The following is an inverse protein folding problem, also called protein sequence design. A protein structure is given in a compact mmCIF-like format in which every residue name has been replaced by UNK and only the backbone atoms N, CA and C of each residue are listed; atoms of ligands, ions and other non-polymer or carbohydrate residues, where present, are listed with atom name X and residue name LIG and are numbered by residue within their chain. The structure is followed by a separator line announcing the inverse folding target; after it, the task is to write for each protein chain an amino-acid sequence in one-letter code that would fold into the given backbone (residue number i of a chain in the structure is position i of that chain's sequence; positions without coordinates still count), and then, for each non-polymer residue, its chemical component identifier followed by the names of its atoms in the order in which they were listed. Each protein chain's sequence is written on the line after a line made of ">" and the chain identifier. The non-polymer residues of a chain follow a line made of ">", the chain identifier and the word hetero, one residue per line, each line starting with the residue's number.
data_IF_331784540319
#
_entry.id   IF_331784540319
#
_cell.length_a   1.000
_cell.length_b   1.000
_cell.length_c   1.000
_cell.angle_alpha   90.00
_cell.angle_beta   90.00
_cell.angle_gamma   90.00
#
_symmetry.space_group_name_H-M   'P 1'
#
loop_
_entity.id
_entity.type
_entity.pdbx_description
1 polymer ?
#
# COMPACT_ATOMS: atom_id res chain seq x y z
N UNK A 1 -2.88 10.14 6.08
CA UNK A 1 -2.86 10.30 4.49
C UNK A 1 -1.70 9.60 3.96
N UNK A 2 -1.40 9.44 2.68
CA UNK A 2 -0.56 8.77 1.82
C UNK A 2 1.04 9.19 2.49
N UNK A 3 1.90 8.11 2.82
CA UNK A 3 3.17 8.41 3.12
C UNK A 3 2.96 8.96 4.71
N UNK A 4 1.82 8.87 5.31
CA UNK A 4 1.95 9.26 6.96
C UNK A 4 1.63 7.55 7.62
N UNK A 5 2.65 7.47 8.51
CA UNK A 5 2.61 6.25 9.52
C UNK A 5 2.83 6.50 10.27
N UNK A 6 1.75 5.85 11.54
CA UNK A 6 2.04 5.77 13.21
C UNK A 6 3.54 5.52 12.99
N UNK A 7 4.12 6.09 14.40
CA UNK A 7 5.71 5.70 14.75
C UNK A 7 6.09 4.05 15.09
N UNK A 8 4.72 2.86 15.26
CA UNK A 8 4.52 1.74 15.14
C UNK A 8 3.60 1.07 14.76
N UNK A 9 3.77 0.20 13.61
CA UNK A 9 2.75 -0.91 13.68
C UNK A 9 1.60 -1.32 14.35
N UNK A 10 0.10 -1.21 14.35
CA UNK A 10 -0.65 -1.84 15.08
C UNK A 10 -1.05 -2.86 14.34
N UNK A 11 -1.28 -4.31 15.39
CA UNK A 11 -2.15 -4.64 14.79
C UNK A 11 -3.16 -4.84 15.46
N UNK A 12 -4.44 -4.43 14.13
CA UNK A 12 -5.65 -4.58 14.62
C UNK A 12 -7.00 -5.83 14.63
N UNK A 13 -5.99 -7.17 14.30
CA UNK A 13 -6.48 -8.52 14.42
C UNK A 13 -5.54 -9.54 14.70
N UNK A 14 -5.92 -10.06 16.16
CA UNK A 14 -5.21 -11.58 15.93
C UNK A 14 -5.29 -12.21 15.25
N UNK A 15 -4.11 -13.16 15.00
CA UNK A 15 -3.86 -14.26 14.33
C UNK A 15 -5.28 -15.18 14.75
N UNK A 16 -5.98 -15.98 13.65
CA UNK A 16 -6.89 -16.63 13.76
C UNK A 16 -6.53 -18.21 13.55
N UNK A 17 -5.71 -18.41 12.59
CA UNK A 17 -5.01 -19.41 11.95
C UNK A 17 -3.88 -20.01 12.97
N UNK A 18 -3.68 -21.63 13.13
CA UNK A 18 -2.65 -22.21 13.73
C UNK A 18 -1.45 -22.21 12.92
N UNK A 19 -0.47 -21.63 13.12
CA UNK A 19 0.74 -21.58 12.14
C UNK A 19 2.18 -22.80 12.94
N UNK A 20 1.55 -23.04 13.93
CA UNK A 20 2.68 -23.97 15.01
C UNK A 20 3.35 -24.92 13.91
N UNK A 21 4.31 -24.68 13.83
CA UNK A 21 5.05 -25.83 13.19
C UNK A 21 5.50 -25.58 11.69
N UNK A 22 4.63 -24.85 10.87
CA UNK A 22 4.30 -24.65 9.42
C UNK A 22 5.76 -23.05 8.85
N UNK A 23 5.88 -23.28 7.40
CA UNK A 23 6.39 -23.17 6.92
C UNK A 23 5.32 -21.95 6.24
N UNK A 24 6.03 -20.17 7.07
CA UNK A 24 5.04 -19.11 6.62
C UNK A 24 5.64 -18.21 5.62
N UNK A 25 5.04 -18.02 4.59
CA UNK A 25 5.49 -16.67 3.84
C UNK A 25 4.23 -15.65 3.96
N UNK A 26 4.92 -14.61 4.48
CA UNK A 26 4.60 -13.05 4.45
C UNK A 26 4.77 -12.42 3.43
N UNK A 27 3.56 -11.54 3.32
CA UNK A 27 3.50 -11.22 1.34
C UNK A 27 3.18 -9.48 2.15
N UNK A 28 4.17 -8.57 1.45
CA UNK A 28 3.95 -7.18 1.37
C UNK A 28 4.12 -6.46 0.06
N UNK A 29 3.46 -5.06 0.04
CA UNK A 29 3.47 -4.78 -1.57
C UNK A 29 4.92 -3.65 -1.42
N UNK A 30 5.30 -3.14 -0.38
CA UNK A 30 6.37 -2.03 -0.18
C UNK A 30 6.91 -2.71 1.29
N UNK A 31 8.54 -2.87 0.82
CA UNK A 31 8.98 -2.75 2.74
C UNK A 31 9.68 -1.26 2.88
N UNK A 32 9.07 -0.45 3.21
CA UNK A 32 9.26 1.03 3.44
C UNK A 32 10.25 1.41 4.21
N UNK A 33 9.84 1.36 5.32
CA UNK A 33 10.49 1.48 6.83
C UNK A 33 10.91 0.35 7.07
N UNK A 34 10.33 -0.69 6.74
CA UNK A 34 10.58 -2.11 6.95
C UNK A 34 9.66 -2.85 8.82
N UNK A 35 9.52 -1.59 9.15
CA UNK A 35 8.58 -1.82 10.78
C UNK A 35 7.43 -3.07 10.77
N UNK A 36 6.79 -2.56 10.37
CA UNK A 36 5.28 -3.86 9.57
C UNK A 36 5.97 -5.08 9.23
N UNK A 37 6.64 -5.26 8.35
CA UNK A 37 7.24 -6.52 8.46
C UNK A 37 8.22 -7.30 9.55
N UNK A 38 8.89 -6.72 10.53
CA UNK A 38 9.51 -7.24 11.62
C UNK A 38 8.31 -7.46 11.87
N UNK A 39 7.38 -6.58 12.36
CA UNK A 39 6.36 -6.93 13.96
C UNK A 39 5.84 -8.03 13.22
N UNK A 40 5.57 -8.50 11.88
CA UNK A 40 4.62 -9.45 11.52
C UNK A 40 5.37 -10.90 11.55
N UNK A 41 7.04 -10.54 11.14
CA UNK A 41 7.78 -11.97 11.44
C UNK A 41 7.86 -12.30 13.07
N UNK A 42 7.95 -11.46 13.92
CA UNK A 42 8.28 -11.49 15.17
C UNK A 42 6.80 -12.41 15.67
N UNK A 43 5.71 -11.44 15.13
CA UNK A 43 4.42 -12.31 15.70
C UNK A 43 4.44 -13.48 15.19
N UNK A 44 4.71 -14.01 13.61
CA UNK A 44 4.48 -15.60 13.37
C UNK A 44 5.66 -16.46 13.98
N UNK A 45 6.36 -16.14 14.18
CA UNK A 45 7.62 -16.58 14.82
C UNK A 45 7.16 -17.06 16.63
N UNK A 46 6.38 -16.00 17.45
CA UNK A 46 6.46 -16.49 18.21
C UNK A 46 4.85 -17.35 18.40
N UNK A 47 4.09 -17.09 17.28
CA UNK A 47 3.12 -18.62 17.26
C UNK A 47 3.77 -20.03 16.62
N UNK A 48 4.63 -20.04 16.92
CA UNK A 48 5.91 -20.90 16.86
C UNK A 48 6.15 -21.94 15.50
N UNK A 49 5.69 -21.03 14.22
CA UNK A 49 5.83 -21.80 13.05
C UNK A 49 7.46 -22.20 13.01
N UNK A 50 7.48 -22.73 11.89
CA UNK A 50 9.03 -23.80 11.78
C UNK A 50 9.36 -22.99 11.27
N UNK A 51 9.25 -21.90 9.93
CA UNK A 51 10.29 -21.28 9.16
C UNK A 51 9.44 -19.88 8.82
N UNK A 52 9.98 -18.82 8.43
CA UNK A 52 9.34 -17.51 8.42
C UNK A 52 10.27 -17.38 7.32
N UNK A 53 9.30 -16.86 6.42
CA UNK A 53 10.35 -15.94 5.14
C UNK A 53 9.08 -15.00 4.93
N UNK A 54 9.86 -13.89 3.92
CA UNK A 54 9.31 -12.69 3.55
C UNK A 54 9.48 -12.37 2.31
N UNK A 55 8.41 -11.70 1.57
CA UNK A 55 8.36 -11.26 -0.02
C UNK A 55 7.82 -9.92 -0.04
N UNK A 56 8.34 -9.29 -1.11
CA UNK A 56 7.57 -7.98 -1.10
C UNK A 56 7.84 -7.69 -3.20
N UNK A 57 7.06 -7.02 -3.55
CA UNK A 57 7.78 -6.20 -4.72
C UNK A 57 8.65 -5.08 -4.48
N UNK A 58 8.63 -4.23 -4.26
CA UNK A 58 9.84 -3.03 -3.84
C UNK A 58 10.86 -2.71 -2.48
N UNK A 59 11.47 -2.48 -2.73
CA UNK A 59 12.33 -2.40 -1.11
C UNK A 59 12.81 -0.73 -1.10
N UNK A 60 12.55 -0.30 0.02
CA UNK A 60 13.76 1.32 -0.49
C UNK A 60 14.63 1.17 0.94
N UNK A 61 15.77 1.96 0.00
CA UNK A 61 17.07 1.69 0.61
C UNK A 61 16.94 2.36 2.12
N UNK A 62 15.69 2.95 2.53
CA UNK A 62 15.90 3.32 3.78
C UNK A 62 15.20 2.35 4.77
N UNK A 63 14.70 1.08 4.69
CA UNK A 63 14.17 0.06 4.99
C UNK A 63 14.88 -0.80 6.15
N UNK A 64 14.98 -0.60 7.43
CA UNK A 64 15.28 -1.24 8.07
C UNK A 64 15.42 -2.97 8.12
N UNK A 65 14.82 -3.57 7.25
CA UNK A 65 14.29 -4.80 7.13
C UNK A 65 14.50 -5.14 5.56
N UNK A 66 15.72 -6.03 5.78
CA UNK A 66 15.54 -6.79 4.01
C UNK A 66 14.68 -8.23 3.98
N UNK A 67 14.14 -7.75 2.93
CA UNK A 67 13.02 -9.46 2.39
C UNK A 67 13.83 -10.22 2.13
N UNK A 68 13.23 -11.55 2.43
CA UNK A 68 14.08 -12.90 1.74
C UNK A 68 13.70 -12.93 -0.27
N UNK A 69 13.11 -12.58 -0.39
CA UNK A 69 12.72 -12.14 -1.75
C UNK A 69 11.78 -10.71 -2.08
N UNK A 70 12.14 -10.00 -2.97
CA UNK A 70 11.99 -8.94 -3.66
C UNK A 70 11.96 -8.94 -5.01
N UNK A 71 11.30 -8.34 -5.94
CA UNK A 71 11.66 -7.90 -7.21
C UNK A 71 12.22 -6.72 -7.83
N UNK A 72 12.34 -5.83 -6.80
CA UNK A 72 13.42 -4.40 -6.57
C UNK A 72 13.68 -3.54 -6.14
N UNK A 73 14.70 -2.80 -5.86
CA UNK A 73 15.28 -2.05 -4.83
C UNK A 73 15.08 -0.27 -5.56
N UNK A 74 14.03 0.46 -4.86
CA UNK A 74 14.01 1.60 -5.91
C UNK A 74 13.77 3.05 -4.71
N UNK A 75 14.29 3.81 -4.68
CA UNK A 75 14.00 5.09 -4.06
C UNK A 75 13.04 6.12 -4.38
N UNK A 76 12.10 5.50 -5.51
CA UNK A 76 11.04 6.52 -5.87
C UNK A 76 9.86 6.29 -5.48
N UNK A 77 8.73 7.25 -5.37
CA UNK A 77 7.30 6.74 -5.02
C UNK A 77 7.14 5.60 -5.86
N UNK A 78 6.38 4.69 -5.46
CA UNK A 78 5.47 3.77 -5.95
C UNK A 78 4.17 3.86 -6.28
N UNK A 79 3.54 3.95 -6.80
CA UNK A 79 2.26 3.99 -6.74
C UNK A 79 1.20 2.71 -7.20
N UNK A 80 0.75 2.10 -6.72
CA UNK A 80 0.34 0.72 -7.16
C UNK A 80 -1.42 0.72 -7.83
N UNK A 81 -1.70 0.13 -8.54
CA UNK A 81 -2.94 0.39 -9.33
C UNK A 81 -4.23 0.32 -8.44
N UNK A 82 -4.12 -0.31 -6.82
CA UNK A 82 -4.91 -0.52 -6.40
C UNK A 82 -5.36 0.74 -5.37
N UNK A 83 -3.91 2.05 -5.64
CA UNK A 83 -4.26 3.22 -4.64
C UNK A 83 -4.27 4.47 -5.00
N UNK A 84 -4.86 4.04 -6.75
CA UNK A 84 -5.18 5.07 -7.77
C UNK A 84 -5.91 6.02 -7.32
N UNK A 85 -7.12 5.77 -6.89
CA UNK A 85 -8.47 6.04 -5.74
C UNK A 85 -7.94 6.94 -4.86
N UNK A 86 -7.46 6.78 -3.81
CA UNK A 86 -6.32 7.45 -3.03
C UNK A 86 -5.68 8.29 -3.19
N UNK A 87 -4.24 8.35 -4.07
CA UNK A 87 -3.65 9.55 -4.65
C UNK A 87 -4.63 10.57 -5.07
N UNK A 88 -5.77 10.27 -6.06
CA UNK A 88 -6.27 11.27 -6.66
C UNK A 88 -7.14 11.96 -5.84
N UNK A 89 -7.46 11.12 -4.48
CA UNK A 89 -8.42 12.58 -2.91
C UNK A 89 -7.01 12.88 -2.78
N UNK A 90 -5.94 12.33 -2.47
CA UNK A 90 -5.47 13.00 -1.24
C UNK A 90 -4.87 14.38 -2.44
N UNK A 91 -4.43 13.92 -3.51
CA UNK A 91 -3.82 15.08 -4.29
C UNK A 91 -4.94 16.19 -4.44
N UNK A 92 -5.81 15.70 -4.22
CA UNK A 92 -7.16 17.15 -4.78
C UNK A 92 -7.38 17.52 -3.71
N UNK A 93 -7.23 17.25 -2.41
CA UNK A 93 -7.37 17.45 -1.11
C UNK A 93 -6.00 18.67 -0.99
N UNK A 94 -4.84 18.23 -0.88
CA UNK A 94 -3.71 18.66 -0.74
C UNK A 94 -3.72 20.15 -1.68
N UNK A 95 -4.29 20.10 -2.77
CA UNK A 95 -4.07 20.67 -4.00
C UNK A 95 -5.39 21.73 -4.15
N UNK A 96 -6.15 22.09 -2.98
CA UNK A 96 -7.86 21.77 -3.03
C UNK A 96 -8.87 22.82 -4.82
N UNK A 97 -8.33 21.23 -5.21
CA UNK A 97 -9.21 20.60 -6.45
C UNK A 97 -10.54 20.54 -6.02
N UNK A 98 -11.20 21.07 -6.43
CA UNK A 98 -12.95 21.29 -6.45
C UNK A 98 -13.38 19.31 -7.12
N UNK A 99 -14.43 18.65 -5.85
CA UNK A 99 -14.86 17.31 -6.66
C UNK A 99 -15.45 17.81 -7.98
N UNK A 100 -14.56 17.59 -9.51
CA UNK A 100 -15.11 17.88 -10.76
C UNK A 100 -14.69 16.66 -11.54
N UNK A 101 -15.56 16.07 -12.93
CA UNK A 101 -14.89 14.82 -13.39
C UNK A 101 -13.76 15.48 -14.06
N UNK A 102 -14.15 16.65 -14.74
CA UNK A 102 -13.50 17.13 -15.83
C UNK A 102 -11.96 17.41 -14.79
N UNK A 103 -11.74 17.83 -13.24
CA UNK A 103 -10.66 18.54 -12.92
C UNK A 103 -9.99 17.11 -12.43
N UNK A 104 -10.82 16.21 -11.74
CA UNK A 104 -10.20 15.20 -11.54
C UNK A 104 -9.09 14.03 -12.45
N UNK A 105 -10.05 14.31 -13.57
CA UNK A 105 -9.71 13.26 -15.08
C UNK A 105 -8.06 14.60 -15.28
N UNK A 106 -8.16 15.65 -15.52
CA UNK A 106 -7.03 16.28 -15.49
C UNK A 106 -5.73 16.11 -14.34
N UNK A 107 -6.32 16.14 -13.27
CA UNK A 107 -5.35 15.79 -12.42
C UNK A 107 -4.42 14.36 -12.31
N UNK A 108 -5.33 13.23 -12.41
CA UNK A 108 -5.08 12.14 -13.28
C UNK A 108 -3.80 11.46 -14.34
N UNK A 109 -4.49 12.35 -15.25
CA UNK A 109 -3.45 12.35 -16.51
C UNK A 109 -2.17 13.06 -16.24
N UNK A 110 -2.04 14.30 -15.51
CA UNK A 110 -0.72 15.11 -15.03
C UNK A 110 -0.01 14.15 -14.38
N UNK A 111 -0.28 13.41 -13.20
CA UNK A 111 0.05 11.92 -12.64
C UNK A 111 0.95 11.00 -13.41
N UNK A 112 0.26 10.68 -13.97
CA UNK A 112 0.34 9.17 -15.22
C UNK A 112 -0.71 8.58 -14.57
N UNK A 113 -1.23 8.56 -14.12
CA UNK A 113 -2.39 7.36 -13.21
C UNK A 113 -3.36 6.64 -14.66
N UNK A 114 -2.89 6.02 -14.96
CA UNK A 114 -3.59 4.44 -16.19
C UNK A 114 -3.27 5.60 -17.80
N UNK A 115 -2.97 4.75 -18.67
CA UNK A 115 -3.07 4.52 -19.65
C UNK A 115 -4.42 4.94 -20.38
N UNK A 116 -5.02 3.78 -19.49
CA UNK A 116 -6.52 3.59 -20.10
C UNK A 116 -7.72 4.21 -19.48
N UNK A 117 -8.40 4.53 -20.67
CA UNK A 117 -9.51 5.81 -20.50
C UNK A 117 -10.57 5.01 -19.81
N UNK A 118 -11.02 3.99 -20.22
CA UNK A 118 -12.36 3.48 -19.55
C UNK A 118 -11.81 3.16 -17.90
N UNK A 119 -10.39 2.62 -17.94
CA UNK A 119 -10.09 2.46 -16.39
C UNK A 119 -10.43 3.81 -15.52
N UNK A 120 -9.53 5.23 -16.72
CA UNK A 120 -9.81 5.83 -15.39
C UNK A 120 -11.13 6.77 -15.40
N UNK A 121 -12.02 6.65 -16.41
CA UNK A 121 -13.11 7.51 -16.53
C UNK A 121 -13.79 6.53 -15.43
N UNK A 122 -13.90 5.09 -15.15
CA UNK A 122 -14.47 4.50 -13.94
C UNK A 122 -14.09 4.74 -12.70
N UNK A 123 -12.62 5.04 -12.61
CA UNK A 123 -11.46 5.50 -11.33
C UNK A 123 -12.62 6.43 -10.86
N UNK A 124 -12.63 7.75 -11.62
CA UNK A 124 -13.26 8.66 -11.40
C UNK A 124 -14.31 8.59 -11.06
N UNK A 125 -14.84 8.20 -11.43
CA UNK A 125 -16.60 7.75 -11.37
C UNK A 125 -16.85 7.27 -9.92
N UNK A 126 -15.90 6.35 -9.42
CA UNK A 126 -15.94 5.79 -7.81
C UNK A 126 -15.89 6.66 -6.82
N UNK A 127 -14.44 7.87 -7.50
CA UNK A 127 -13.54 8.48 -6.64
C UNK A 127 -14.82 9.55 -6.48
N UNK A 128 -15.78 10.07 -7.06
CA UNK A 128 -16.97 10.91 -6.60
C UNK A 128 -18.25 10.38 -6.16
N UNK A 129 -18.42 9.14 -6.05
CA UNK A 129 -19.46 8.56 -5.84
C UNK A 129 -18.67 8.22 -4.80
N UNK A 130 -18.20 7.98 -3.85
CA UNK A 130 -17.30 7.60 -2.51
C UNK A 130 -17.53 8.75 -1.85
N UNK A 131 -17.90 9.85 -2.25
CA UNK A 131 -18.03 11.24 -1.31
C UNK A 131 -19.24 11.05 -1.05
N UNK A 132 -20.42 10.41 -1.33
CA UNK A 132 -21.50 10.41 -1.14
C UNK A 132 -22.25 9.77 0.01
N UNK A 133 -21.16 8.79 0.32
CA UNK A 133 -21.59 8.20 1.54
C UNK A 133 -21.29 8.72 2.88
N UNK A 134 -22.27 10.02 3.48
CA UNK A 134 -21.32 10.00 4.77
C UNK A 134 -22.23 8.79 5.63
#
# INVERSE_FOLDING_TARGET
>A
SIGEHGERPILTQPLTINVRDKRVLIADDVADSGRTLQVAVDLIKLYGAKEVRTAVLFVKPRSIFVPDFYAELTDKWVVFPWEYGEVIRELMRSRDIPLSKDKLMKLAKDIGISKDKEVLDELINLVIKTKVRK
#
